data_IF_731022696103
#
_entry.id   IF_731022696103
#
_cell.length_a   1.000
_cell.length_b   1.000
_cell.length_c   1.000
_cell.angle_alpha   90.00
_cell.angle_beta   90.00
_cell.angle_gamma   90.00
#
_symmetry.space_group_name_H-M   'P 1'
#
loop_
_entity.id
_entity.type
_entity.pdbx_description
1 polymer ?
#
# COMPACT_ATOMS: atom_id res chain seq x y z
N UNK A 1 -3.91 0.00 32.26
CA UNK A 1 -4.70 -1.42 32.19
C UNK A 1 -4.08 -2.60 30.89
N UNK A 2 -3.16 -3.57 31.34
CA UNK A 2 -2.49 -3.92 30.00
C UNK A 2 -3.98 -5.08 29.97
N UNK A 3 -4.32 -4.89 28.43
CA UNK A 3 -5.44 -5.72 28.01
C UNK A 3 -5.19 -7.58 28.46
N UNK A 4 -6.53 -7.69 28.85
CA UNK A 4 -6.17 -9.77 28.81
C UNK A 4 -5.99 -9.73 27.35
N UNK A 5 -5.32 -11.32 27.33
CA UNK A 5 -5.22 -11.97 26.17
C UNK A 5 -6.57 -12.44 25.59
N UNK A 6 -7.15 -12.74 24.69
CA UNK A 6 -8.61 -13.32 24.12
C UNK A 6 -8.13 -14.98 23.90
N UNK A 7 -9.16 -15.39 24.85
CA UNK A 7 -9.31 -17.13 24.81
C UNK A 7 -9.31 -17.49 23.28
N UNK A 8 -8.98 -18.90 23.10
CA UNK A 8 -9.18 -19.21 21.83
C UNK A 8 -10.29 -19.53 21.08
N UNK A 9 -11.29 -19.96 22.20
CA UNK A 9 -12.85 -19.86 22.00
C UNK A 9 -12.82 -18.62 21.60
N UNK A 10 -12.60 -17.02 22.39
CA UNK A 10 -13.11 -15.95 21.82
C UNK A 10 -13.11 -15.61 20.50
N UNK A 11 -11.42 -16.09 20.07
CA UNK A 11 -10.48 -15.95 18.66
C UNK A 11 -11.30 -16.51 17.91
N UNK A 12 -12.08 -17.83 17.50
CA UNK A 12 -12.84 -18.35 17.12
C UNK A 12 -14.37 -17.91 17.12
N UNK A 13 -15.08 -17.74 17.54
CA UNK A 13 -16.31 -16.90 17.15
C UNK A 13 -16.03 -15.39 17.02
N UNK A 14 -15.10 -14.66 17.02
CA UNK A 14 -14.55 -13.85 16.68
C UNK A 14 -14.66 -13.92 14.76
N UNK A 15 -13.63 -15.26 14.74
CA UNK A 15 -13.42 -15.25 13.01
C UNK A 15 -14.65 -15.87 12.63
N UNK A 16 -15.67 -16.74 13.26
CA UNK A 16 -16.86 -16.79 12.19
C UNK A 16 -17.59 -15.52 12.24
N UNK A 17 -17.75 -14.93 13.31
CA UNK A 17 -18.59 -13.27 13.43
C UNK A 17 -17.93 -12.90 11.61
N UNK A 18 -16.80 -12.66 11.75
CA UNK A 18 -16.18 -11.99 10.64
C UNK A 18 -16.11 -12.27 9.60
N UNK A 19 -16.39 -13.66 9.04
CA UNK A 19 -16.64 -14.81 7.90
C UNK A 19 -17.76 -14.29 7.69
N UNK A 20 -19.23 -14.45 8.58
CA UNK A 20 -20.48 -14.16 8.35
C UNK A 20 -20.52 -12.18 7.64
N UNK A 21 -19.91 -11.84 8.29
CA UNK A 21 -19.93 -10.08 7.75
C UNK A 21 -19.66 -10.32 6.20
N UNK A 22 -18.67 -10.79 6.39
CA UNK A 22 -17.70 -10.83 4.89
C UNK A 22 -19.11 -11.44 3.74
N UNK A 23 -19.51 -13.04 4.18
CA UNK A 23 -20.26 -13.02 3.28
C UNK A 23 -21.30 -12.77 2.86
N UNK A 24 -22.05 -11.77 3.88
CA UNK A 24 -23.04 -10.79 3.91
C UNK A 24 -22.73 -9.95 2.62
N UNK A 25 -21.61 -9.25 2.84
CA UNK A 25 -21.15 -7.79 1.96
C UNK A 25 -21.30 -8.80 0.61
N UNK A 26 -20.68 -10.07 0.10
CA UNK A 26 -20.23 -10.38 -0.75
C UNK A 26 -21.63 -10.98 -1.63
N UNK A 27 -22.62 -11.37 -0.90
CA UNK A 27 -24.14 -11.68 -1.09
C UNK A 27 -24.91 -10.63 -2.08
N UNK A 28 -24.64 -9.63 -1.05
CA UNK A 28 -25.20 -8.23 -1.71
C UNK A 28 -24.56 -7.61 -2.89
N UNK A 29 -23.23 -7.70 -2.81
CA UNK A 29 -22.34 -7.74 -4.22
C UNK A 29 -22.62 -8.55 -5.63
N UNK A 30 -22.96 -9.86 -5.24
CA UNK A 30 -23.40 -10.98 -6.05
C UNK A 30 -24.81 -10.87 -6.01
N UNK A 31 -25.71 -10.16 -5.48
CA UNK A 31 -27.03 -9.91 -6.12
C UNK A 31 -27.13 -9.13 -7.13
N UNK A 32 -26.56 -7.89 -7.03
CA UNK A 32 -25.72 -6.29 -7.68
C UNK A 32 -25.46 -7.02 -9.00
N UNK A 33 -24.49 -7.90 -8.84
CA UNK A 33 -23.90 -7.95 -10.08
C UNK A 33 -24.97 -8.80 -11.58
N UNK A 34 -24.61 -7.83 -12.49
CA UNK A 34 -25.51 -7.80 -13.55
C UNK A 34 -24.76 -8.70 -15.17
N UNK A 35 -25.42 -9.41 -15.50
CA UNK A 35 -25.66 -10.43 -16.32
C UNK A 35 -24.08 -9.78 -17.57
N UNK A 36 -24.35 -8.43 -17.88
CA UNK A 36 -23.30 -7.22 -18.63
C UNK A 36 -21.92 -8.20 -18.04
N UNK A 37 -22.39 -7.49 -16.33
CA UNK A 37 -21.16 -7.50 -15.61
C UNK A 37 -20.04 -8.73 -15.71
N UNK A 38 -21.16 -10.25 -15.44
CA UNK A 38 -20.58 -11.50 -15.47
C UNK A 38 -19.68 -11.56 -16.87
N UNK A 39 -20.03 -11.43 -18.15
CA UNK A 39 -19.63 -11.02 -19.30
C UNK A 39 -18.28 -10.42 -19.79
N UNK A 40 -18.64 -9.41 -19.05
CA UNK A 40 -17.47 -8.32 -19.17
C UNK A 40 -16.04 -8.99 -18.12
N UNK A 41 -16.23 -9.41 -17.05
CA UNK A 41 -15.59 -10.22 -16.47
C UNK A 41 -14.60 -11.30 -17.17
N UNK A 42 -15.79 -12.05 -17.71
CA UNK A 42 -15.50 -13.36 -17.91
C UNK A 42 -14.62 -12.57 -19.46
N UNK A 43 -15.11 -12.07 -20.22
CA UNK A 43 -14.15 -11.57 -21.36
C UNK A 43 -13.04 -10.89 -21.03
N UNK A 44 -12.38 -9.98 -19.97
CA UNK A 44 -11.28 -9.84 -19.08
C UNK A 44 -10.47 -11.09 -19.26
N UNK A 45 -11.56 -12.14 -18.81
CA UNK A 45 -10.42 -13.61 -18.29
C UNK A 45 -9.69 -13.92 -19.10
N UNK A 46 -10.04 -14.52 -20.84
CA UNK A 46 -9.68 -14.91 -21.90
C UNK A 46 -8.18 -14.04 -22.12
N UNK A 47 -7.94 -12.78 -21.52
CA UNK A 47 -6.82 -12.17 -21.79
C UNK A 47 -5.64 -12.32 -20.75
N UNK A 48 -5.46 -13.17 -20.00
CA UNK A 48 -5.19 -13.20 -18.30
C UNK A 48 -4.35 -15.19 -18.39
N UNK A 49 -3.28 -15.28 -19.21
CA UNK A 49 -2.70 -16.42 -18.29
C UNK A 49 -2.54 -16.82 -16.75
N UNK A 50 -3.19 -17.52 -16.34
CA UNK A 50 -2.87 -18.21 -14.85
C UNK A 50 -3.54 -18.04 -13.32
N UNK A 51 -4.69 -17.36 -13.99
CA UNK A 51 -5.53 -17.22 -13.10
C UNK A 51 -7.13 -16.78 -13.00
N UNK A 52 -8.32 -17.39 -12.89
CA UNK A 52 -9.48 -16.96 -13.11
C UNK A 52 -10.06 -15.93 -12.27
N UNK A 53 -10.87 -15.25 -13.26
CA UNK A 53 -11.56 -13.83 -11.98
C UNK A 53 -12.18 -14.75 -11.89
N UNK A 54 -12.95 -14.35 -10.56
CA UNK A 54 -14.03 -14.92 -9.68
C UNK A 54 -14.83 -14.07 -9.77
N UNK A 55 -16.20 -14.26 -10.05
CA UNK A 55 -17.22 -13.28 -9.85
C UNK A 55 -17.59 -13.23 -8.50
N UNK A 56 -18.59 -11.99 -8.07
CA UNK A 56 -18.66 -11.58 -6.82
C UNK A 56 -19.26 -12.97 -6.50
N UNK A 57 -20.01 -14.00 -7.25
CA UNK A 57 -21.04 -15.03 -7.04
C UNK A 57 -19.73 -16.03 -6.40
N UNK A 58 -18.79 -16.41 -7.33
CA UNK A 58 -17.54 -17.51 -7.18
C UNK A 58 -17.22 -17.10 -5.63
N UNK A 59 -16.96 -15.81 -5.32
CA UNK A 59 -16.18 -15.42 -3.90
C UNK A 59 -17.08 -15.16 -2.63
N UNK A 60 -18.50 -15.28 -2.98
CA UNK A 60 -19.18 -15.72 -1.87
C UNK A 60 -19.38 -16.98 -1.96
N UNK A 61 -19.68 -18.15 -2.60
CA UNK A 61 -19.33 -19.44 -2.32
C UNK A 61 -18.28 -19.94 -1.32
N UNK A 62 -17.11 -19.13 -1.73
CA UNK A 62 -15.71 -19.56 -1.33
C UNK A 62 -15.86 -18.97 0.48
N UNK A 63 -16.32 -17.83 0.34
CA UNK A 63 -16.41 -17.37 2.13
C UNK A 63 -17.69 -18.25 2.52
N UNK A 64 -18.65 -18.33 2.18
CA UNK A 64 -19.71 -19.42 3.04
C UNK A 64 -18.83 -20.89 3.45
N UNK A 65 -17.92 -21.29 2.80
CA UNK A 65 -17.45 -22.56 2.70
C UNK A 65 -16.64 -22.02 3.99
N UNK A 66 -15.86 -21.11 3.58
CA UNK A 66 -14.84 -20.37 5.11
C UNK A 66 -16.01 -20.27 6.56
N UNK A 67 -16.70 -19.81 6.30
CA UNK A 67 -17.43 -19.27 7.41
C UNK A 67 -18.36 -20.86 8.09
N UNK A 68 -18.72 -21.82 7.10
CA UNK A 68 -19.30 -23.16 7.61
C UNK A 68 -17.79 -23.84 8.30
N UNK A 69 -16.49 -23.58 7.92
CA UNK A 69 -14.91 -24.26 8.29
C UNK A 69 -15.26 -23.79 10.01
N UNK A 70 -15.11 -21.84 10.13
CA UNK A 70 -15.17 -21.37 11.00
C UNK A 70 -16.36 -21.33 12.04
N UNK A 71 -17.33 -22.17 12.03
CA UNK A 71 -18.50 -22.44 12.57
C UNK A 71 -18.07 -23.83 13.48
N UNK A 72 -17.42 -24.28 12.66
CA UNK A 72 -16.81 -26.15 12.79
C UNK A 72 -16.15 -25.62 14.04
N UNK A 73 -15.10 -24.80 13.82
CA UNK A 73 -14.23 -24.48 14.89
C UNK A 73 -14.40 -24.05 16.20
N UNK A 74 -15.48 -23.27 16.48
CA UNK A 74 -16.23 -22.85 17.30
C UNK A 74 -17.13 -23.93 17.91
N UNK A 75 -17.60 -25.22 17.53
CA UNK A 75 -18.17 -26.28 18.02
C UNK A 75 -16.89 -27.67 18.34
N UNK A 76 -16.08 -27.59 18.25
CA UNK A 76 -14.75 -28.35 18.31
C UNK A 76 -14.43 -27.56 19.62
N UNK A 77 -13.99 -26.53 19.76
CA UNK A 77 -13.95 -26.02 21.02
C UNK A 77 -14.71 -26.14 22.58
N UNK A 78 -16.05 -25.58 21.79
CA UNK A 78 -17.18 -26.32 22.69
C UNK A 78 -17.02 -27.74 23.51
N UNK A 79 -16.99 -28.33 22.21
CA UNK A 79 -16.98 -29.96 22.57
C UNK A 79 -15.60 -30.28 23.71
N UNK A 80 -14.76 -29.72 23.06
CA UNK A 80 -13.20 -29.79 23.81
C UNK A 80 -13.52 -29.32 25.32
N UNK A 81 -13.82 -27.92 25.48
CA UNK A 81 -13.94 -27.32 26.78
C UNK A 81 -15.15 -27.54 27.82
N UNK A 82 -15.86 -28.46 26.95
CA UNK A 82 -17.31 -28.99 27.56
C UNK A 82 -18.23 -27.96 28.07
N UNK A 83 -18.31 -26.54 27.01
CA UNK A 83 -19.03 -25.34 27.04
C UNK A 83 -20.66 -25.87 26.36
N UNK A 84 -21.38 -25.31 26.94
CA UNK A 84 -22.69 -25.43 26.12
C UNK A 84 -22.40 -24.71 24.54
N UNK A 85 -23.25 -25.15 23.93
CA UNK A 85 -23.43 -24.77 22.60
C UNK A 85 -24.20 -23.34 21.78
N UNK A 86 -23.17 -22.38 22.10
CA UNK A 86 -23.61 -20.99 21.51
C UNK A 86 -24.38 -21.30 20.49
N UNK A 87 -25.65 -20.24 20.17
CA UNK A 87 -26.64 -20.18 19.00
C UNK A 87 -25.68 -20.03 17.58
N UNK A 88 -26.45 -20.25 16.55
CA UNK A 88 -25.38 -19.74 15.46
C UNK A 88 -25.50 -18.03 14.95
N UNK A 89 -26.61 -17.50 15.72
CA UNK A 89 -27.21 -16.51 15.87
C UNK A 89 -26.07 -15.35 16.50
N UNK A 90 -26.07 -16.65 18.16
CA UNK A 90 -25.17 -15.38 18.47
C UNK A 90 -23.26 -15.08 18.28
N UNK A 91 -23.57 -16.18 17.51
CA UNK A 91 -21.88 -16.00 16.80
C UNK A 91 -21.83 -15.41 15.58
N UNK A 92 -23.03 -15.01 15.31
CA UNK A 92 -22.94 -14.26 13.92
C UNK A 92 -23.39 -13.00 14.28
N UNK A 93 -24.03 -12.42 15.85
CA UNK A 93 -23.92 -10.95 16.44
C UNK A 93 -22.97 -10.60 17.29
N UNK A 94 -21.76 -11.69 17.43
CA UNK A 94 -20.76 -11.84 18.30
C UNK A 94 -20.15 -10.31 18.93
N UNK A 95 -19.55 -9.35 19.74
CA UNK A 95 -19.55 -8.20 19.74
C UNK A 95 -17.35 -8.45 19.31
N UNK A 96 -17.78 -7.98 18.07
CA UNK A 96 -16.11 -7.93 17.81
C UNK A 96 -15.78 -6.48 17.08
N UNK A 97 -14.82 -6.02 17.78
CA UNK A 97 -14.46 -4.64 17.69
C UNK A 97 -13.80 -4.63 16.29
N UNK A 98 -13.71 -5.39 15.91
CA UNK A 98 -13.09 -5.16 14.34
C UNK A 98 -13.89 -5.25 13.22
N UNK A 99 -15.25 -5.63 13.64
CA UNK A 99 -16.65 -5.68 12.98
C UNK A 99 -17.60 -4.54 13.40
N UNK A 100 -17.58 -4.39 14.50
CA UNK A 100 -18.10 -3.17 15.37
C UNK A 100 -17.60 -2.33 15.16
N UNK A 101 -16.52 -1.79 14.50
CA UNK A 101 -15.99 -0.61 14.05
C UNK A 101 -16.96 -0.46 12.43
N UNK A 102 -17.56 0.67 12.49
CA UNK A 102 -18.07 0.82 11.36
C UNK A 102 -17.06 1.39 10.05
N UNK A 103 -17.08 0.29 9.71
CA UNK A 103 -16.45 0.83 8.15
C UNK A 103 -16.70 2.17 7.57
N UNK A 104 -16.24 3.11 7.88
CA UNK A 104 -16.24 4.02 6.47
C UNK A 104 -17.29 5.47 7.02
N UNK A 105 -18.07 5.52 8.53
CA UNK A 105 -18.83 6.12 8.65
C UNK A 105 -18.55 6.79 10.12
N UNK A 106 -18.23 7.80 10.67
CA UNK A 106 -17.93 8.16 12.11
C UNK A 106 -19.23 7.71 12.85
N UNK A 107 -19.48 7.41 13.77
CA UNK A 107 -20.42 7.58 15.34
C UNK A 107 -21.09 8.98 15.33
N UNK A 108 -20.54 9.72 14.71
CA UNK A 108 -20.97 11.59 15.00
C UNK A 108 -21.63 11.39 13.35
N UNK A 109 -21.93 11.00 12.44
CA UNK A 109 -22.21 11.33 11.33
C UNK A 109 -21.27 12.62 10.24
N UNK A 110 -20.20 13.34 11.42
CA UNK A 110 -19.38 13.91 10.86
C UNK A 110 -18.13 13.50 9.94
N UNK A 111 -17.86 13.98 8.97
CA UNK A 111 -16.59 13.33 7.80
C UNK A 111 -15.38 13.30 9.10
N UNK A 112 -14.41 11.96 9.02
CA UNK A 112 -13.43 11.85 9.35
C UNK A 112 -12.18 12.77 8.59
N UNK A 113 -11.39 13.38 9.54
CA UNK A 113 -10.30 13.56 9.06
C UNK A 113 -9.28 12.84 8.49
N UNK A 114 -9.87 11.76 8.16
CA UNK A 114 -9.22 10.43 7.03
C UNK A 114 -9.80 10.52 6.16
N UNK A 115 -11.27 11.03 5.62
CA UNK A 115 -11.70 11.37 4.38
C UNK A 115 -11.11 12.34 3.29
N UNK A 116 -10.66 13.52 4.28
CA UNK A 116 -10.12 14.89 3.95
C UNK A 116 -8.54 13.90 3.30
N UNK A 117 -8.22 13.43 4.21
CA UNK A 117 -6.80 13.21 4.17
C UNK A 117 -6.49 12.00 3.01
N UNK A 118 -7.40 10.94 2.53
CA UNK A 118 -7.67 10.23 1.47
C UNK A 118 -7.81 11.03 0.36
N UNK A 119 -9.03 11.96 0.15
CA UNK A 119 -8.74 13.06 -1.33
C UNK A 119 -7.91 13.60 -1.47
N UNK A 120 -7.03 14.41 -0.68
CA UNK A 120 -5.77 15.27 -0.96
C UNK A 120 -5.11 14.01 -0.99
N UNK A 121 -4.91 12.72 -0.75
CA UNK A 121 -3.81 11.59 -1.32
C UNK A 121 -4.38 11.65 -2.94
N UNK A 122 -5.36 11.44 -2.93
CA UNK A 122 -6.51 11.04 -4.56
C UNK A 122 -5.93 12.21 -5.26
N UNK A 123 -6.29 13.36 -5.32
CA UNK A 123 -5.38 14.27 -5.96
C UNK A 123 -4.03 14.13 -6.32
N UNK A 124 -2.98 14.11 -5.25
CA UNK A 124 -1.54 14.20 -5.08
C UNK A 124 -1.34 13.00 -6.06
N UNK A 125 -2.16 11.80 -6.33
CA UNK A 125 -1.80 10.52 -7.06
C UNK A 125 -2.62 11.08 -8.77
N UNK A 126 -3.37 12.04 -8.73
CA UNK A 126 -3.88 12.20 -10.10
C UNK A 126 -2.77 13.06 -10.71
N UNK A 127 -2.18 14.49 -9.59
CA UNK A 127 -1.11 15.00 -10.28
C UNK A 127 0.30 14.21 -10.55
N UNK A 128 0.38 13.61 -9.92
CA UNK A 128 1.43 12.85 -10.33
C UNK A 128 1.53 12.01 -11.27
N UNK A 129 -0.09 11.74 -11.94
CA UNK A 129 -0.41 10.96 -13.16
C UNK A 129 -0.13 11.81 -14.04
N UNK A 130 -0.70 13.04 -14.40
CA UNK A 130 -0.38 14.21 -15.16
C UNK A 130 0.75 14.30 -15.48
N UNK A 131 2.18 14.75 -14.39
CA UNK A 131 3.29 14.53 -14.27
C UNK A 131 3.78 13.35 -15.44
N UNK A 132 3.01 11.96 -15.27
CA UNK A 132 3.79 11.15 -15.98
C UNK A 132 3.08 10.76 -17.36
N UNK A 133 2.09 11.66 -17.74
CA UNK A 133 1.84 11.62 -18.99
C UNK A 133 2.28 12.74 -19.86
N UNK A 134 2.85 13.64 -18.69
CA UNK A 134 3.28 15.15 -19.32
C UNK A 134 4.93 14.47 -20.22
N UNK A 135 5.73 13.46 -19.07
CA UNK A 135 6.76 12.62 -19.43
C UNK A 135 6.78 12.09 -20.20
N UNK A 136 5.86 11.70 -21.03
CA UNK A 136 5.67 10.55 -21.88
C UNK A 136 5.97 8.95 -21.28
N UNK A 137 5.68 8.93 -20.21
CA UNK A 137 5.84 7.76 -19.36
C UNK A 137 4.53 6.94 -19.79
N UNK A 138 3.49 7.57 -19.24
CA UNK A 138 1.93 6.84 -19.66
C UNK A 138 1.90 6.51 -20.76
N UNK A 139 1.91 5.57 -21.89
CA UNK A 139 1.67 5.27 -22.64
C UNK A 139 0.49 4.28 -22.80
N UNK A 140 -0.57 5.30 -23.15
CA UNK A 140 -2.05 4.46 -23.55
C UNK A 140 -2.20 5.40 -24.91
N UNK A 141 -2.52 3.81 -25.84
CA UNK A 141 -3.35 3.80 -27.13
C UNK A 141 -4.51 4.50 -27.18
N UNK A 142 -5.21 4.95 -26.35
CA UNK A 142 -6.51 4.88 -26.72
C UNK A 142 -7.22 6.49 -26.55
N UNK A 143 -6.15 7.48 -26.15
CA UNK A 143 -6.36 8.61 -25.54
C UNK A 143 -5.38 9.23 -25.79
N UNK A 144 -5.61 10.73 -26.42
CA UNK A 144 -4.78 11.37 -26.99
C UNK A 144 -4.10 12.52 -25.36
N UNK A 145 -3.00 12.80 -25.62
CA UNK A 145 -2.42 13.48 -23.98
C UNK A 145 -3.37 14.39 -23.58
N UNK A 146 -4.15 15.04 -24.13
CA UNK A 146 -4.82 16.35 -24.09
C UNK A 146 -6.29 15.98 -23.14
N UNK A 147 -6.73 14.57 -23.62
CA UNK A 147 -8.15 14.06 -23.24
C UNK A 147 -7.50 13.37 -21.74
N UNK A 148 -6.49 12.69 -21.69
CA UNK A 148 -6.25 12.55 -20.49
C UNK A 148 -5.91 13.12 -19.31
N UNK A 149 -5.02 14.12 -19.77
CA UNK A 149 -5.05 15.60 -18.70
C UNK A 149 -6.44 16.34 -18.31
N UNK A 150 -6.85 16.20 -19.41
CA UNK A 150 -8.29 16.96 -18.95
C UNK A 150 -8.99 16.27 -18.00
N UNK A 151 -9.19 14.69 -17.96
CA UNK A 151 -9.85 13.84 -17.48
C UNK A 151 -9.42 13.89 -15.95
N UNK A 152 -8.19 14.03 -15.94
CA UNK A 152 -7.52 13.85 -14.75
C UNK A 152 -7.79 15.31 -13.69
N UNK A 153 -7.61 16.58 -14.46
CA UNK A 153 -7.53 17.79 -13.90
C UNK A 153 -9.79 18.03 -13.52
N UNK A 154 -10.28 17.34 -14.22
CA UNK A 154 -11.94 17.08 -13.57
C UNK A 154 -12.03 16.02 -12.68
N UNK A 155 -11.10 15.40 -12.66
CA UNK A 155 -11.04 14.57 -10.72
C UNK A 155 -10.57 15.14 -9.78
N UNK A 156 -9.35 15.81 -10.02
CA UNK A 156 -8.73 16.60 -9.25
C UNK A 156 -9.69 17.69 -8.99
N UNK A 157 -10.94 18.69 -9.84
CA UNK A 157 -11.84 19.69 -9.09
C UNK A 157 -13.04 18.83 -8.67
N UNK A 158 -13.12 17.66 -8.65
CA UNK A 158 -14.21 16.86 -8.13
C UNK A 158 -13.62 16.69 -6.61
N UNK A 159 -12.46 16.21 -6.57
CA UNK A 159 -12.25 15.94 -4.86
C UNK A 159 -11.74 16.71 -4.19
N UNK A 160 -11.36 17.89 -4.90
CA UNK A 160 -10.92 19.47 -4.02
C UNK A 160 -12.60 20.09 -4.27
N UNK A 161 -13.79 19.70 -5.08
CA UNK A 161 -14.82 20.31 -4.43
C UNK A 161 -15.19 19.77 -3.20
N UNK A 162 -15.36 18.08 -2.99
CA UNK A 162 -15.64 17.38 -1.83
C UNK A 162 -14.87 17.54 -0.97
N UNK A 163 -13.08 18.25 -1.13
CA UNK A 163 -12.54 18.44 0.23
C UNK A 163 -13.48 19.94 0.89
N UNK A 164 -13.18 21.03 -0.25
CA UNK A 164 -14.33 22.00 0.62
C UNK A 164 -15.50 21.72 1.77
N UNK A 165 -16.49 20.94 0.76
CA UNK A 165 -17.53 20.73 1.59
C UNK A 165 -17.36 19.98 2.56
N UNK A 166 -16.08 19.09 2.79
CA UNK A 166 -15.88 18.24 4.28
C UNK A 166 -15.40 19.34 5.15
N UNK A 167 -14.55 20.19 4.53
CA UNK A 167 -13.71 21.21 5.39
C UNK A 167 -14.64 22.28 6.24
N UNK A 168 -15.99 22.40 5.39
CA UNK A 168 -17.09 23.64 5.72
C UNK A 168 -17.78 22.94 7.11
N UNK A 169 -17.54 21.14 7.38
CA UNK A 169 -18.15 20.71 8.41
C UNK A 169 -17.20 20.65 9.83
N UNK A 170 -15.87 20.70 9.19
CA UNK A 170 -15.55 20.82 10.44
C UNK A 170 -15.28 22.27 11.72
N UNK A 171 -14.85 21.41 12.85
CA UNK A 171 -14.93 22.57 13.71
C UNK A 171 -13.68 23.68 13.65
N UNK A 172 -14.01 24.60 14.38
CA UNK A 172 -12.46 25.48 14.22
C UNK A 172 -11.25 24.53 14.76
N UNK A 173 -11.01 24.02 16.17
CA UNK A 173 -9.68 23.37 16.49
C UNK A 173 -9.59 22.21 15.11
N UNK A 174 -9.86 21.55 15.03
CA UNK A 174 -10.09 20.66 13.46
C UNK A 174 -9.91 21.28 12.18
N UNK A 175 -9.76 22.33 12.11
CA UNK A 175 -9.74 23.37 10.71
C UNK A 175 -8.31 23.45 10.92
N UNK A 176 -7.91 24.17 12.22
CA UNK A 176 -6.70 24.94 12.05
C UNK A 176 -6.03 23.46 12.33
N UNK A 177 -6.06 22.07 12.49
CA UNK A 177 -5.22 20.81 12.94
C UNK A 177 -4.88 20.37 11.25
N UNK A 178 -5.75 20.79 10.48
CA UNK A 178 -6.13 20.04 9.13
C UNK A 178 -4.78 20.98 8.51
N UNK A 179 -5.09 22.60 8.66
CA UNK A 179 -4.15 23.25 8.03
C UNK A 179 -2.53 22.98 8.51
N UNK A 180 -2.53 22.63 9.50
CA UNK A 180 -1.49 22.48 10.62
C UNK A 180 -0.44 20.89 9.72
N UNK A 181 -1.56 19.92 9.61
CA UNK A 181 -1.02 18.98 8.67
C UNK A 181 -0.86 19.20 7.25
N UNK A 182 -1.16 19.89 6.65
CA UNK A 182 -1.12 19.83 4.86
C UNK A 182 0.62 20.92 5.08
N UNK A 183 0.56 21.99 6.36
CA UNK A 183 2.00 22.31 6.14
C UNK A 183 2.81 21.87 6.85
N UNK A 184 2.97 20.74 7.71
CA UNK A 184 3.64 19.36 8.02
C UNK A 184 4.03 18.96 6.45
N UNK A 185 3.21 18.20 5.67
CA UNK A 185 3.32 18.12 4.68
C UNK A 185 4.19 18.92 3.48
N UNK A 186 3.68 20.25 3.19
CA UNK A 186 4.58 20.57 2.62
C UNK A 186 6.01 20.98 2.73
N UNK A 187 6.75 21.22 3.94
CA UNK A 187 7.84 20.82 4.62
C UNK A 187 8.05 19.87 4.25
N UNK A 188 7.76 18.53 4.21
CA UNK A 188 8.30 17.16 3.47
C UNK A 188 8.57 17.03 2.39
N UNK A 189 7.40 17.47 1.56
CA UNK A 189 7.70 17.37 0.58
C UNK A 189 9.21 18.61 -0.49
N UNK A 190 9.34 19.79 0.64
CA UNK A 190 9.79 20.97 0.28
C UNK A 190 11.80 20.22 0.58
N UNK A 191 11.71 19.52 1.96
CA UNK A 191 12.79 18.45 2.18
C UNK A 191 13.19 17.71 1.58
N UNK A 192 12.59 17.43 0.56
CA UNK A 192 12.86 16.01 -0.71
C UNK A 192 12.90 16.58 -1.69
N UNK A 193 12.52 17.73 -2.47
CA UNK A 193 12.75 18.51 -3.03
C UNK A 193 14.51 19.16 -2.91
N UNK A 194 14.81 19.58 -1.47
CA UNK A 194 16.51 19.98 -1.72
C UNK A 194 17.25 19.27 -1.09
N UNK A 195 16.90 17.66 -0.88
CA UNK A 195 17.58 16.80 -0.64
C UNK A 195 18.11 16.16 -2.38
N UNK A 196 17.48 15.98 -3.21
CA UNK A 196 17.40 15.45 -4.57
C UNK A 196 18.12 16.99 -5.52
N UNK A 197 18.10 18.23 -5.31
CA UNK A 197 18.99 19.23 -5.45
C UNK A 197 20.25 18.55 -5.07
N UNK A 198 20.51 18.70 -3.76
CA UNK A 198 22.16 18.15 -3.43
C UNK A 198 22.75 17.10 -4.13
N UNK A 199 21.60 15.38 -4.03
CA UNK A 199 22.00 14.97 -5.17
C UNK A 199 22.19 15.30 -5.98
N UNK A 200 21.40 15.85 -6.92
CA UNK A 200 21.88 16.22 -8.35
C UNK A 200 23.21 16.93 -8.59
N UNK A 201 23.59 18.28 -7.16
CA UNK A 201 24.74 18.82 -7.78
C UNK A 201 26.09 18.00 -7.18
N UNK A 202 26.09 17.02 -6.40
CA UNK A 202 26.74 16.00 -6.03
C UNK A 202 27.18 14.91 -7.63
N UNK A 203 26.03 14.79 -8.22
CA UNK A 203 26.16 13.90 -9.69
C UNK A 203 27.04 14.51 -10.32
N UNK A 204 26.47 16.10 -10.76
CA UNK A 204 27.49 16.68 -11.47
C UNK A 204 28.52 17.40 -11.41
N UNK A 205 29.30 16.78 -10.31
CA UNK A 205 30.72 17.32 -9.71
C UNK A 205 30.34 18.89 -9.37
N UNK A 206 29.00 19.59 -8.90
CA UNK A 206 29.11 20.71 -8.56
C UNK A 206 29.53 20.95 -7.07
N UNK A 207 29.56 21.61 -5.77
CA UNK A 207 28.89 22.36 -4.66
C UNK A 207 27.54 21.43 -4.01
N UNK A 208 27.82 20.79 -2.81
CA UNK A 208 26.60 21.07 -2.47
C UNK A 208 25.91 22.02 -1.66
N UNK A 209 27.04 22.64 -1.70
CA UNK A 209 26.88 24.23 -0.87
C UNK A 209 26.21 25.31 -1.65
N UNK A 210 24.95 26.20 -0.99
CA UNK A 210 24.67 27.17 -1.73
C UNK A 210 26.16 28.18 -2.71
N UNK A 211 26.46 28.31 -2.11
CA UNK A 211 27.75 29.21 -3.42
C UNK A 211 28.81 27.47 -3.36
N UNK A 212 29.41 27.79 -4.70
CA UNK A 212 30.63 27.19 -4.85
C UNK A 212 31.76 27.61 -4.49
N UNK A 213 32.57 26.79 -5.00
CA UNK A 213 34.23 27.61 -4.18
C UNK A 213 34.60 28.73 -4.91
N UNK A 214 34.15 28.88 -6.09
CA UNK A 214 34.16 30.27 -6.74
C UNK A 214 32.99 31.45 -6.52
N UNK A 215 32.28 31.24 -5.10
CA UNK A 215 31.44 32.43 -5.14
C UNK A 215 29.52 32.24 -5.87
N UNK A 216 30.03 31.61 -7.17
CA UNK A 216 28.85 30.98 -7.87
C UNK A 216 27.46 30.82 -6.76
N UNK A 217 26.31 31.60 -7.23
CA UNK A 217 25.08 30.56 -6.14
C UNK A 217 25.05 29.80 -7.08
N UNK A 218 24.07 28.77 -6.74
CA UNK A 218 23.59 27.43 -6.84
C UNK A 218 22.05 27.60 -7.01
N UNK A 219 21.36 28.54 -7.99
CA UNK A 219 20.26 28.85 -8.00
C UNK A 219 18.89 28.17 -7.39
N UNK A 220 19.17 27.06 -7.80
CA UNK A 220 17.86 25.79 -7.41
C UNK A 220 18.39 25.38 -6.20
N UNK A 221 19.29 25.22 -5.70
CA UNK A 221 19.79 24.80 -4.44
C UNK A 221 19.29 25.94 -3.32
N UNK A 222 19.49 26.79 -3.56
CA UNK A 222 19.27 27.97 -3.07
C UNK A 222 17.42 27.73 -3.12
N UNK A 223 17.09 28.29 -4.00
CA UNK A 223 15.58 28.34 -4.25
C UNK A 223 15.54 26.95 -3.07
N UNK A 224 15.44 25.82 -3.39
CA UNK A 224 14.88 24.99 -2.59
C UNK A 224 14.93 24.98 -0.80
N UNK A 225 16.15 25.52 -0.71
CA UNK A 225 16.48 25.92 0.60
C UNK A 225 15.71 27.21 1.39
N UNK A 226 15.40 28.15 0.38
CA UNK A 226 14.17 28.75 0.74
C UNK A 226 12.89 28.09 0.96
N UNK A 227 12.48 27.54 0.13
CA UNK A 227 11.27 26.78 0.08
C UNK A 227 11.02 26.16 1.27
N UNK A 228 12.24 25.46 1.70
CA UNK A 228 11.92 24.89 2.57
C UNK A 228 11.99 25.68 4.24
N UNK A 229 13.30 26.46 4.61
CA UNK A 229 12.87 27.24 5.09
C UNK A 229 11.61 28.09 5.54
N UNK A 230 10.72 28.40 4.69
CA UNK A 230 9.63 28.73 4.43
C UNK A 230 8.41 27.98 5.21
N UNK A 231 8.55 26.33 4.92
CA UNK A 231 7.55 25.65 5.05
C UNK A 231 8.02 25.54 6.57
N UNK A 232 9.53 25.41 6.74
CA UNK A 232 9.66 25.37 8.30
C UNK A 232 9.17 25.92 9.20
N UNK A 233 9.11 27.54 8.58
CA UNK A 233 8.13 28.46 9.47
C UNK A 233 6.97 28.45 9.37
N UNK A 234 6.33 28.49 8.22
CA UNK A 234 4.99 28.28 8.45
C UNK A 234 4.04 27.26 9.62
N UNK A 235 4.96 25.67 9.75
CA UNK A 235 4.32 25.06 10.56
C UNK A 235 4.75 25.31 11.80
N UNK A 236 5.90 26.22 11.96
CA UNK A 236 6.21 26.75 13.58
C UNK A 236 4.81 27.82 13.93
N UNK A 237 4.97 28.64 12.94
CA UNK A 237 3.56 29.89 13.10
C UNK A 237 2.54 28.97 13.61
N UNK A 238 1.82 28.53 12.64
CA UNK A 238 0.80 27.09 13.18
C UNK A 238 0.59 26.71 14.25
N UNK A 239 1.36 25.73 14.66
CA UNK A 239 1.50 25.40 15.55
C UNK A 239 1.46 25.88 17.15
N UNK A 240 2.04 26.96 16.80
CA UNK A 240 2.26 27.55 17.86
C UNK A 240 0.79 28.54 17.99
N UNK A 241 0.09 28.87 17.16
CA UNK A 241 -1.30 29.56 17.01
C UNK A 241 -2.08 28.87 18.07
N UNK A 242 -2.04 27.26 17.22
CA UNK A 242 -3.18 26.49 17.49
C UNK A 242 -2.40 25.77 19.09
N UNK A 243 -1.62 26.15 19.60
CA UNK A 243 -1.01 25.91 21.03
C UNK A 243 -1.87 27.02 21.81
N UNK A 244 -2.13 28.32 21.41
CA UNK A 244 -2.59 29.41 22.29
C UNK A 244 -3.41 29.10 22.01
N UNK A 245 -4.25 29.37 21.30
CA UNK A 245 -5.85 29.16 20.98
C UNK A 245 -6.65 27.40 21.59
N UNK A 246 -5.93 26.66 21.58
CA UNK A 246 -6.66 25.31 21.65
C UNK A 246 -5.97 24.38 22.47
N UNK A 247 -5.16 24.81 23.00
CA UNK A 247 -4.03 24.19 24.01
C UNK A 247 -2.79 23.32 23.50
N UNK A 248 -2.48 22.37 24.26
CA UNK A 248 -1.41 21.59 23.76
C UNK A 248 -1.93 20.18 22.95
N UNK A 249 -1.34 20.29 22.01
CA UNK A 249 -1.39 19.18 20.73
C UNK A 249 -1.37 17.82 21.75
N UNK A 250 -2.40 16.88 21.45
CA UNK A 250 -2.74 15.98 22.22
C UNK A 250 -2.13 14.91 20.36
N UNK A 251 -0.57 15.07 20.18
CA UNK A 251 -0.15 14.40 19.73
C UNK A 251 -0.29 12.31 20.08
N UNK A 252 -1.22 12.04 19.66
CA UNK A 252 -1.61 10.56 19.59
C UNK A 252 -0.58 9.84 18.76
N UNK A 253 -0.13 10.81 17.94
CA UNK A 253 1.22 10.01 17.20
C UNK A 253 2.16 10.39 18.06
N UNK A 254 2.93 10.93 19.32
CA UNK A 254 4.01 10.84 19.86
C UNK A 254 3.87 9.94 20.72
N UNK A 255 2.70 9.33 20.98
CA UNK A 255 3.19 8.11 22.37
C UNK A 255 4.43 7.69 22.09
N UNK A 256 5.43 6.97 23.39
CA UNK A 256 5.87 5.75 23.59
C UNK A 256 5.95 4.44 22.85
N UNK A 257 4.30 4.50 22.21
CA UNK A 257 3.58 3.11 21.93
C UNK A 257 3.54 3.17 20.42
N UNK A 258 4.04 4.59 19.72
CA UNK A 258 4.25 4.72 18.32
C UNK A 258 5.64 4.53 17.77
N UNK A 259 6.42 4.76 18.44
CA UNK A 259 7.82 4.66 18.41
C UNK A 259 8.53 3.08 18.30
N UNK A 260 7.68 2.46 19.53
CA UNK A 260 7.91 1.01 19.71
C UNK A 260 6.96 0.22 18.66
N UNK A 261 5.80 0.75 18.21
CA UNK A 261 5.44 -0.32 16.93
C UNK A 261 6.15 0.39 16.07
N UNK A 262 6.70 1.30 15.55
CA UNK A 262 7.53 1.24 14.30
C UNK A 262 8.92 0.61 14.27
N UNK A 263 9.61 0.74 15.68
CA UNK A 263 10.46 -0.25 15.83
C UNK A 263 10.15 -1.58 15.34
N UNK A 264 9.15 -2.02 16.26
CA UNK A 264 8.99 -3.53 16.14
C UNK A 264 8.35 -4.02 14.47
N UNK A 265 7.97 -2.82 13.82
CA UNK A 265 7.80 -3.58 12.41
C UNK A 265 8.69 -3.37 11.62
N UNK A 266 10.28 -2.50 11.56
CA UNK A 266 11.32 -2.35 11.41
C UNK A 266 12.25 -3.75 11.67
N UNK A 267 12.14 -4.04 13.12
CA UNK A 267 12.78 -5.20 13.09
C UNK A 267 11.91 -6.27 12.61
N UNK A 268 10.93 -6.78 12.59
CA UNK A 268 10.13 -7.79 11.85
C UNK A 268 10.67 -7.88 10.34
N UNK A 269 10.72 -6.64 9.79
CA UNK A 269 10.76 -6.48 8.33
C UNK A 269 12.62 -6.48 8.31
N UNK A 270 13.44 -6.52 8.88
CA UNK A 270 15.11 -6.88 8.85
C UNK A 270 14.51 -8.55 9.32
N UNK A 271 14.21 -9.21 10.09
CA UNK A 271 14.08 -10.70 10.36
C UNK A 271 13.54 -10.79 8.84
N UNK A 272 12.69 -10.73 8.57
CA UNK A 272 12.16 -11.16 7.08
C UNK A 272 13.15 -11.26 5.72
N UNK A 273 13.49 -10.13 6.08
CA UNK A 273 15.11 -9.94 5.06
C UNK A 273 15.94 -10.93 5.09
N UNK A 274 16.61 -11.18 6.26
CA UNK A 274 17.30 -11.96 6.67
C UNK A 274 16.91 -13.65 6.60
N UNK A 275 15.41 -13.97 7.15
CA UNK A 275 14.89 -14.83 6.47
C UNK A 275 15.10 -15.42 4.89
N UNK A 276 14.97 -14.42 3.96
CA UNK A 276 15.12 -14.23 2.56
C UNK A 276 16.19 -14.37 2.45
N UNK A 277 17.24 -14.08 2.64
CA UNK A 277 18.65 -13.74 2.20
C UNK A 277 19.08 -15.47 2.47
N UNK A 278 18.47 -16.13 3.71
CA UNK A 278 19.21 -17.43 4.72
C UNK A 278 18.59 -18.76 3.30
N UNK A 279 17.54 -18.27 2.99
CA UNK A 279 16.34 -19.25 2.25
C UNK A 279 17.26 -19.33 0.53
N UNK A 280 17.53 -17.94 0.13
CA UNK A 280 18.66 -17.65 -0.90
C UNK A 280 19.64 -18.11 -1.04
N UNK A 281 20.46 -18.10 -0.16
CA UNK A 281 22.00 -19.00 0.17
C UNK A 281 21.54 -20.48 0.20
N UNK A 282 20.63 -21.13 1.25
CA UNK A 282 20.23 -22.32 0.91
C UNK A 282 19.55 -22.89 -0.42
N UNK A 283 19.01 -22.37 -1.00
CA UNK A 283 18.61 -22.20 -2.52
C UNK A 283 19.83 -22.58 -3.36
N UNK A 284 21.18 -21.89 -3.19
CA UNK A 284 22.28 -21.76 -4.05
C UNK A 284 22.95 -23.37 -3.31
N UNK A 285 22.62 -24.28 -3.97
CA UNK A 285 23.31 -25.56 -3.87
C UNK A 285 23.16 -25.57 -5.67
N UNK A 286 24.61 -26.21 -6.28
CA UNK A 286 24.72 -25.97 -7.61
C UNK A 286 24.04 -26.94 -8.43
N UNK A 287 23.22 -26.79 -8.99
CA UNK A 287 22.40 -27.37 -10.25
C UNK A 287 24.05 -27.18 -11.01
N UNK A 288 24.66 -28.77 -11.06
CA UNK A 288 25.44 -28.80 -12.01
C UNK A 288 24.88 -28.35 -13.07
N UNK A 289 26.03 -27.24 -13.90
CA UNK A 289 25.84 -27.08 -15.34
C UNK A 289 26.18 -28.24 -16.13
N UNK A 290 25.54 -28.89 -16.15
CA UNK A 290 25.73 -29.55 -17.76
C UNK A 290 26.11 -28.85 -18.84
N UNK A 291 27.03 -28.62 -18.41
CA UNK A 291 27.83 -27.15 -19.26
C UNK A 291 27.63 -28.66 -21.01
N UNK A 292 26.12 -28.27 -21.48
CA UNK A 292 26.28 -28.71 -22.92
C UNK A 292 27.81 -28.34 -23.99
N UNK A 293 29.04 -29.12 -23.87
CA UNK A 293 29.76 -28.89 -24.50
C UNK A 293 29.42 -28.66 -25.99
N UNK A 294 29.47 -27.06 -26.49
CA UNK A 294 29.45 -26.61 -27.57
C UNK A 294 30.84 -28.03 -28.25
N UNK A 295 30.52 -29.19 -28.88
CA UNK A 295 31.60 -29.47 -29.49
C UNK A 295 31.42 -28.52 -30.86
N UNK A 296 33.11 -28.13 -30.73
CA UNK A 296 33.49 -27.30 -31.20
C UNK A 296 34.48 -28.42 -32.27
N UNK A 297 33.57 -28.32 -33.65
CA UNK A 297 34.78 -29.57 -34.62
C UNK A 297 35.81 -28.37 -34.74
N UNK A 298 36.90 -28.97 -34.23
CA UNK A 298 38.50 -28.77 -34.30
C UNK A 298 38.84 -29.90 -35.54
N UNK A 299 38.54 -29.98 -36.38
CA UNK A 299 39.69 -30.71 -37.27
C UNK A 299 40.93 -30.42 -36.90
N UNK A 300 41.36 -31.81 -36.37
CA UNK A 300 42.47 -32.84 -36.51
C UNK A 300 42.40 -34.05 -36.39
N UNK A 301 42.67 -34.92 -37.46
CA UNK A 301 43.58 -36.17 -37.15
C UNK A 301 42.98 -37.52 -35.81
N UNK A 302 42.22 -38.50 -36.31
CA UNK A 302 42.82 -39.59 -35.66
C UNK A 302 43.25 -40.77 -36.38
N UNK A 303 44.33 -40.85 -37.35
CA UNK A 303 44.71 -42.05 -37.63
C UNK A 303 44.26 -43.31 -36.71
N UNK A 304 43.70 -44.28 -37.40
CA UNK A 304 43.89 -45.81 -36.62
C UNK A 304 43.20 -46.27 -37.16
N UNK A 305 42.59 -46.95 -38.06
CA UNK A 305 41.58 -47.81 -38.74
C UNK A 305 42.47 -48.91 -38.90
N UNK A 306 42.66 -50.07 -38.61
CA UNK A 306 43.58 -50.92 -39.25
C UNK A 306 42.83 -52.20 -40.48
N UNK A 307 43.77 -52.40 -41.69
CA UNK A 307 42.82 -53.08 -42.32
C UNK A 307 44.45 -53.63 -42.83
N UNK A 308 44.79 -54.85 -42.17
CA UNK A 308 45.76 -55.59 -42.82
C UNK A 308 45.39 -56.47 -44.48
N UNK A 309 45.98 -56.29 -45.18
CA UNK A 309 46.58 -57.46 -45.86
C UNK A 309 47.06 -56.73 -47.01
N UNK A 310 48.96 -57.00 -46.56
CA UNK A 310 49.69 -58.06 -47.62
C UNK A 310 50.02 -57.87 -48.40
N UNK A 311 51.31 -57.62 -49.18
CA UNK A 311 51.37 -58.42 -50.63
C UNK A 311 51.11 -58.60 -52.13
N UNK A 312 51.60 -57.72 -52.91
CA UNK A 312 52.83 -58.19 -53.62
C UNK A 312 52.97 -57.26 -54.31
#
# INVERSE_FOLDING_TARGET
MARKPLTEYEKAVRAACRSHVKLQELMTAARAETEADRERIAALNKSRRGRPAQTAKDIALKTHEAYLVAVARVREIEKQDSRPEMSEFDIQSYNDPVINKPKGVGHSGQPKNNEIDDLEALIRRIRKRIDAINSGKEISKYLTKKEKISGCEKQIQDAEAQVRELEALLTPPESAYQQIKRARQNRREARAEYKKQCMMCALHGKSEEVFDENGVVNAELLSAKNNLNEAESQVKILESAYKKEFGEFKNSECGADNLSRRLRKNTLAVQHAEALMVARKAQRHPKQRTTSIRNLDKGDEKTGQRFRKRSD
#
